data_IF_732666417362
#
_entry.id   IF_732666417362
#
_cell.length_a   1.000
_cell.length_b   1.000
_cell.length_c   1.000
_cell.angle_alpha   90.00
_cell.angle_beta   90.00
_cell.angle_gamma   90.00
#
_symmetry.space_group_name_H-M   'P 1'
#
loop_
_entity.id
_entity.type
_entity.pdbx_description
1 polymer ?
#
# COMPACT_ATOMS: atom_id res chain seq x y z
N UNK A 1 36.54 -13.27 70.25
CA UNK A 1 34.76 -13.53 70.65
C UNK A 1 34.53 -12.15 70.03
N UNK A 2 33.67 -12.42 68.84
CA UNK A 2 32.25 -12.94 68.39
C UNK A 2 31.21 -11.49 69.07
N UNK A 3 30.66 -10.46 68.19
CA UNK A 3 29.48 -10.81 67.65
C UNK A 3 28.97 -10.08 66.81
N UNK A 4 28.92 -10.35 65.48
CA UNK A 4 28.14 -9.91 64.66
C UNK A 4 27.30 -8.61 64.81
N UNK A 5 26.84 -7.71 63.98
CA UNK A 5 25.89 -7.09 63.85
C UNK A 5 25.49 -7.00 62.88
N UNK A 6 24.07 -8.19 62.31
CA UNK A 6 23.23 -8.17 61.13
C UNK A 6 22.66 -6.69 60.90
N UNK A 7 23.23 -6.03 59.79
CA UNK A 7 21.93 -5.17 59.46
C UNK A 7 20.96 -5.84 58.74
N UNK A 8 19.70 -5.11 59.14
CA UNK A 8 18.01 -5.07 58.20
C UNK A 8 18.21 -4.73 57.21
N UNK A 9 18.51 -5.14 56.20
CA UNK A 9 17.28 -4.10 55.17
C UNK A 9 15.58 -4.22 54.88
N UNK A 10 15.24 -3.55 55.41
CA UNK A 10 13.81 -2.85 55.60
C UNK A 10 13.58 -3.08 54.00
N UNK A 11 11.98 -3.84 53.47
CA UNK A 11 11.70 -3.89 52.43
C UNK A 11 10.80 -2.91 52.42
N UNK A 12 11.83 -2.07 50.61
CA UNK A 12 11.26 -1.13 49.85
C UNK A 12 9.86 -1.66 49.72
N UNK A 13 8.62 -0.67 49.80
CA UNK A 13 7.32 -0.80 49.51
C UNK A 13 7.56 -0.36 48.38
N UNK A 14 7.24 -1.04 47.25
CA UNK A 14 6.77 -0.91 45.88
C UNK A 14 5.57 -0.47 46.07
N UNK A 15 5.74 0.79 45.78
CA UNK A 15 4.31 1.64 45.53
C UNK A 15 3.56 1.10 44.63
N UNK A 16 2.79 0.68 44.31
CA UNK A 16 2.32 -0.32 43.30
C UNK A 16 1.32 1.98 43.55
N UNK A 17 1.66 2.02 42.26
CA UNK A 17 1.12 3.04 41.25
C UNK A 17 -0.50 2.80 40.84
N UNK A 18 -1.18 2.44 41.33
CA UNK A 18 -2.81 2.54 41.09
C UNK A 18 -2.83 4.03 40.51
N UNK A 19 -2.96 3.90 39.19
CA UNK A 19 -3.04 5.31 38.60
C UNK A 19 -5.05 4.99 38.14
N UNK A 20 -5.62 5.70 39.47
CA UNK A 20 -6.73 5.92 38.88
C UNK A 20 -6.97 7.37 38.03
N UNK A 21 -7.26 7.05 37.14
CA UNK A 21 -7.82 8.72 36.71
C UNK A 21 -9.19 8.34 37.23
N UNK A 22 -9.29 9.84 37.90
CA UNK A 22 -10.20 10.21 38.42
C UNK A 22 -11.23 10.25 37.07
N UNK A 23 -12.36 9.47 36.82
CA UNK A 23 -13.56 9.32 35.79
C UNK A 23 -14.26 9.95 37.15
N UNK A 24 -14.80 11.54 36.88
CA UNK A 24 -16.32 11.86 37.23
C UNK A 24 -17.28 11.44 36.31
N UNK A 25 -17.65 9.98 37.10
CA UNK A 25 -19.08 9.75 36.50
C UNK A 25 -20.33 11.11 37.14
N UNK A 26 -21.01 11.40 35.88
CA UNK A 26 -22.45 11.72 36.06
C UNK A 26 -22.30 13.77 35.71
N UNK A 27 -22.69 14.00 34.65
CA UNK A 27 -22.76 15.34 34.77
C UNK A 27 -22.89 15.43 32.48
N UNK A 28 -22.44 14.99 32.03
CA UNK A 28 -22.02 15.52 30.60
C UNK A 28 -22.05 14.90 29.39
N UNK A 29 -22.60 13.55 29.72
CA UNK A 29 -22.81 12.41 28.77
C UNK A 29 -23.85 12.67 27.91
N UNK A 30 -24.87 13.62 27.60
CA UNK A 30 -25.94 14.25 27.06
C UNK A 30 -25.18 14.59 25.64
N UNK A 31 -24.48 15.40 25.40
CA UNK A 31 -24.04 16.27 24.17
C UNK A 31 -23.18 15.78 22.87
N UNK A 32 -23.34 14.18 22.80
CA UNK A 32 -22.36 13.45 22.13
C UNK A 32 -23.80 13.01 21.01
N UNK A 33 -24.32 13.63 20.03
CA UNK A 33 -25.19 13.37 18.58
C UNK A 33 -24.88 11.82 18.96
N UNK A 34 -24.16 11.37 18.65
CA UNK A 34 -23.76 10.00 18.20
C UNK A 34 -24.60 8.85 18.76
N UNK A 35 -25.22 9.37 20.31
CA UNK A 35 -26.32 8.13 21.07
C UNK A 35 -27.28 9.08 21.34
N UNK A 36 -28.41 9.15 20.45
CA UNK A 36 -29.52 9.20 20.95
C UNK A 36 -30.04 7.79 21.10
N UNK A 37 -30.76 7.03 22.42
CA UNK A 37 -31.03 5.80 21.81
C UNK A 37 -32.21 5.82 21.40
N UNK A 38 -32.16 5.56 20.37
CA UNK A 38 -32.65 4.86 19.03
C UNK A 38 -33.54 3.89 19.54
N UNK A 39 -34.90 3.42 19.63
CA UNK A 39 -35.54 2.37 20.15
C UNK A 39 -34.86 0.95 19.84
N UNK A 40 -34.46 0.07 20.44
CA UNK A 40 -34.40 -1.14 20.04
C UNK A 40 -34.67 -2.04 18.97
N UNK A 41 -35.94 -1.54 18.69
CA UNK A 41 -36.52 -2.02 17.50
C UNK A 41 -36.13 -1.46 15.94
N UNK A 42 -35.28 -0.77 16.09
CA UNK A 42 -35.00 -0.04 14.61
C UNK A 42 -34.48 -1.05 13.79
N UNK A 43 -34.95 -1.75 12.49
CA UNK A 43 -34.31 -2.43 11.88
C UNK A 43 -32.95 -1.92 11.53
N UNK A 44 -33.00 -0.55 11.21
CA UNK A 44 -31.83 0.31 10.49
C UNK A 44 -30.11 -0.26 11.26
N UNK A 45 -30.67 -0.09 12.74
CA UNK A 45 -29.49 -0.26 13.97
C UNK A 45 -29.43 -1.76 13.34
N UNK A 46 -29.74 -2.49 13.13
CA UNK A 46 -29.62 -4.31 13.23
C UNK A 46 -28.84 -4.52 11.91
N UNK A 47 -28.97 -3.60 10.52
CA UNK A 47 -28.37 -3.52 9.71
C UNK A 47 -27.34 -2.92 9.70
N UNK A 48 -26.59 -1.35 10.55
CA UNK A 48 -25.60 -0.70 10.35
C UNK A 48 -24.51 -1.84 11.38
N UNK A 49 -25.40 -2.58 12.33
CA UNK A 49 -24.52 -3.37 12.94
C UNK A 49 -23.60 -4.73 12.40
N UNK A 50 -24.64 -5.28 11.13
CA UNK A 50 -24.34 -6.33 9.91
C UNK A 50 -23.08 -5.36 9.62
N UNK A 51 -23.57 -4.44 8.79
CA UNK A 51 -22.66 -4.06 7.93
C UNK A 51 -20.96 -3.74 8.67
N UNK A 52 -20.83 -3.36 10.09
CA UNK A 52 -19.94 -2.69 10.60
C UNK A 52 -19.18 -4.30 11.27
N UNK A 53 -20.14 -5.10 11.46
CA UNK A 53 -19.12 -6.68 11.38
C UNK A 53 -19.14 -7.18 10.31
N UNK A 54 -19.56 -6.43 9.13
CA UNK A 54 -18.90 -7.19 8.17
C UNK A 54 -17.36 -6.04 7.66
N UNK A 55 -17.47 -5.03 8.27
CA UNK A 55 -16.11 -4.63 7.44
C UNK A 55 -15.00 -4.87 8.89
N UNK A 56 -15.32 -5.42 9.65
CA UNK A 56 -14.50 -5.87 11.18
C UNK A 56 -14.01 -7.66 10.44
N UNK A 57 -14.78 -8.43 10.42
CA UNK A 57 -14.33 -9.19 9.03
C UNK A 57 -13.52 -9.12 7.94
N UNK A 58 -13.99 -8.26 7.05
CA UNK A 58 -13.14 -8.59 5.61
C UNK A 58 -12.35 -7.40 5.94
N UNK A 59 -12.47 -6.24 6.34
CA UNK A 59 -11.04 -5.63 6.41
C UNK A 59 -9.87 -6.08 7.33
N UNK A 60 -10.24 -6.40 8.60
CA UNK A 60 -9.05 -6.96 9.31
C UNK A 60 -8.67 -8.65 8.39
N UNK A 61 -9.47 -9.01 7.70
CA UNK A 61 -8.91 -10.63 6.77
C UNK A 61 -8.12 -9.69 5.66
N UNK A 62 -8.14 -8.56 5.14
CA UNK A 62 -7.61 -7.74 4.15
C UNK A 62 -6.09 -7.48 4.65
N UNK A 63 -6.54 -6.63 5.94
CA UNK A 63 -4.84 -6.36 6.55
C UNK A 63 -3.88 -7.35 6.57
N UNK A 64 -4.92 -8.53 7.37
CA UNK A 64 -3.54 -9.68 7.34
C UNK A 64 -2.87 -10.28 6.58
N UNK A 65 -4.09 -10.64 4.48
CA UNK A 65 -3.62 -10.96 4.07
C UNK A 65 -2.14 -10.13 3.24
N UNK A 66 -3.07 -8.78 3.38
CA UNK A 66 -1.54 -7.61 3.03
C UNK A 66 -0.30 -7.95 4.07
N UNK A 67 -0.27 -8.13 5.33
CA UNK A 67 0.75 -9.32 5.97
C UNK A 67 1.68 -9.59 5.29
N UNK A 68 1.10 -10.90 5.73
CA UNK A 68 1.42 -12.13 5.73
C UNK A 68 1.31 -12.52 4.14
N UNK A 69 0.87 -12.55 3.33
CA UNK A 69 0.96 -13.16 1.72
C UNK A 69 2.02 -11.83 1.22
N UNK A 70 1.56 -10.54 0.93
CA UNK A 70 2.48 -9.43 0.06
C UNK A 70 3.17 -8.55 0.49
N UNK A 71 3.29 -9.00 2.09
CA UNK A 71 4.30 -8.15 2.72
C UNK A 71 5.18 -9.68 3.43
N UNK A 72 5.20 -10.28 4.36
CA UNK A 72 6.29 -10.76 4.68
C UNK A 72 6.52 -12.56 4.24
N UNK A 73 5.80 -12.99 3.75
CA UNK A 73 6.57 -13.84 2.82
C UNK A 73 6.85 -13.34 1.62
N UNK A 74 6.45 -12.89 0.68
CA UNK A 74 6.76 -12.05 -0.59
C UNK A 74 8.28 -11.53 -0.32
N UNK A 75 8.83 -10.80 0.71
CA UNK A 75 9.70 -10.61 1.05
C UNK A 75 10.79 -11.43 1.32
N UNK A 76 10.47 -12.33 2.24
CA UNK A 76 11.47 -13.63 2.35
C UNK A 76 11.47 -14.25 1.28
N UNK A 77 10.70 -14.62 0.05
CA UNK A 77 11.00 -15.02 -1.14
C UNK A 77 12.30 -14.29 -1.98
N UNK A 78 11.92 -13.05 -1.66
CA UNK A 78 12.80 -11.60 -2.48
C UNK A 78 14.28 -12.24 -1.83
N UNK A 79 14.18 -12.07 -0.78
CA UNK A 79 15.53 -12.18 0.27
C UNK A 79 16.36 -13.25 -0.47
N UNK A 80 15.91 -14.71 -0.53
CA UNK A 80 16.37 -15.68 -1.02
C UNK A 80 17.14 -15.79 -2.94
N UNK A 81 15.70 -15.00 -3.39
CA UNK A 81 16.27 -14.66 -5.30
C UNK A 81 17.52 -13.73 -5.27
N UNK A 82 17.46 -12.78 -4.01
CA UNK A 82 18.66 -11.46 -3.91
C UNK A 82 19.69 -12.50 -3.70
N UNK A 83 20.10 -13.73 -2.43
CA UNK A 83 21.07 -14.23 -1.74
C UNK A 83 21.98 -15.30 -3.23
N UNK A 84 20.65 -16.12 -3.79
CA UNK A 84 20.67 -16.52 -5.54
C UNK A 84 21.86 -16.25 -6.39
N UNK A 85 21.50 -14.32 -6.26
CA UNK A 85 22.35 -14.03 -7.46
C UNK A 85 23.36 -13.57 -7.50
N UNK A 86 23.88 -13.52 -5.42
CA UNK A 86 25.07 -13.16 -5.07
C UNK A 86 25.97 -14.18 -5.55
N UNK A 87 25.53 -15.70 -5.05
CA UNK A 87 25.92 -16.42 -5.02
C UNK A 87 26.36 -16.93 -6.33
N UNK A 88 25.17 -16.96 -7.63
CA UNK A 88 25.52 -17.63 -8.55
C UNK A 88 26.43 -16.30 -9.70
N UNK A 89 26.96 -14.86 -9.30
CA UNK A 89 27.98 -13.92 -9.69
C UNK A 89 29.15 -15.03 -9.04
N UNK A 90 29.56 -14.96 -7.86
CA UNK A 90 30.71 -15.47 -7.24
C UNK A 90 30.85 -16.88 -7.89
N UNK A 91 30.34 -17.73 -7.90
CA UNK A 91 30.19 -18.77 -9.03
C UNK A 91 31.24 -18.53 -10.41
N UNK A 92 30.24 -17.80 -10.95
CA UNK A 92 30.97 -16.97 -12.28
C UNK A 92 32.23 -16.59 -12.75
N UNK A 93 32.49 -15.96 -11.38
CA UNK A 93 33.94 -15.12 -11.16
C UNK A 93 35.32 -16.19 -10.89
N UNK A 94 34.24 -17.64 -9.88
CA UNK A 94 35.73 -18.22 -10.13
C UNK A 94 35.63 -19.28 -11.03
N UNK A 95 34.89 -19.83 -11.91
CA UNK A 95 35.24 -19.81 -13.08
C UNK A 95 35.79 -19.53 -14.19
N UNK A 96 35.29 -18.57 -14.38
CA UNK A 96 35.96 -17.26 -15.51
C UNK A 96 37.97 -17.20 -14.76
N UNK A 97 38.17 -17.21 -13.49
CA UNK A 97 39.79 -17.67 -13.11
C UNK A 97 40.19 -18.33 -12.78
N UNK A 98 39.53 -19.75 -13.10
CA UNK A 98 40.26 -21.18 -13.92
C UNK A 98 40.29 -20.74 -15.24
N UNK A 99 39.17 -20.51 -16.23
CA UNK A 99 39.25 -20.70 -17.18
C UNK A 99 40.14 -19.84 -17.81
N UNK A 100 40.64 -18.52 -17.45
CA UNK A 100 41.71 -17.88 -18.08
C UNK A 100 42.70 -17.84 -17.91
N UNK A 101 43.33 -19.40 -17.51
CA UNK A 101 44.51 -20.02 -17.88
C UNK A 101 44.62 -20.77 -18.33
N UNK A 102 44.01 -21.63 -18.83
CA UNK A 102 43.81 -22.36 -20.27
C UNK A 102 43.55 -21.72 -21.89
N UNK A 103 42.87 -20.65 -21.54
CA UNK A 103 42.93 -19.92 -23.15
C UNK A 103 43.74 -18.68 -23.90
N UNK A 104 44.91 -19.23 -23.61
CA UNK A 104 45.73 -17.28 -24.30
C UNK A 104 45.93 -17.83 -25.43
N UNK A 105 46.04 -18.84 -26.00
CA UNK A 105 45.88 -19.41 -27.61
C UNK A 105 44.86 -19.91 -27.89
N UNK A 106 44.99 -19.09 -29.52
CA UNK A 106 43.70 -19.35 -30.12
C UNK A 106 42.04 -17.96 -30.05
N UNK A 107 42.30 -17.23 -30.99
CA UNK A 107 41.33 -17.10 -31.87
C UNK A 107 41.13 -15.50 -32.44
N UNK A 108 41.81 -15.28 -34.04
CA UNK A 108 40.96 -14.33 -34.63
C UNK A 108 40.66 -14.37 -35.49
N UNK A 109 39.67 -14.25 -36.38
CA UNK A 109 38.64 -13.97 -37.32
C UNK A 109 37.30 -14.72 -36.82
N UNK A 110 35.95 -13.97 -36.79
CA UNK A 110 35.57 -13.89 -37.99
C UNK A 110 33.84 -13.00 -37.75
N UNK A 111 33.61 -12.01 -38.45
CA UNK A 111 32.03 -11.08 -38.40
C UNK A 111 30.79 -11.42 -37.64
N UNK A 112 31.18 -12.07 -36.64
CA UNK A 112 29.85 -12.98 -35.34
C UNK A 112 30.48 -11.55 -34.12
N UNK A 113 30.96 -10.58 -34.50
CA UNK A 113 31.70 -10.30 -33.13
C UNK A 113 30.67 -8.61 -32.77
N UNK A 114 29.96 -8.43 -33.85
CA UNK A 114 29.10 -7.42 -33.35
C UNK A 114 27.76 -7.86 -33.03
N UNK A 115 27.12 -8.93 -33.26
CA UNK A 115 25.29 -9.35 -32.48
C UNK A 115 25.94 -10.28 -31.45
N UNK A 116 27.11 -10.52 -31.52
CA UNK A 116 27.77 -11.24 -30.21
C UNK A 116 28.01 -9.91 -28.52
N UNK A 117 28.59 -8.94 -29.23
CA UNK A 117 28.16 -7.47 -28.16
C UNK A 117 27.18 -7.12 -28.31
N UNK A 118 26.25 -7.06 -29.12
CA UNK A 118 24.91 -6.86 -28.58
C UNK A 118 24.10 -8.16 -27.75
N UNK A 119 24.36 -9.47 -27.75
CA UNK A 119 23.36 -10.75 -27.03
C UNK A 119 24.37 -10.22 -25.84
N UNK A 120 25.41 -9.94 -25.55
CA UNK A 120 26.18 -9.52 -24.25
C UNK A 120 25.62 -8.28 -23.74
N UNK A 121 25.65 -7.60 -24.33
CA UNK A 121 24.88 -6.10 -23.65
C UNK A 121 23.24 -5.94 -22.92
N UNK A 122 22.50 -7.08 -24.13
CA UNK A 122 21.41 -7.23 -23.85
C UNK A 122 21.36 -8.32 -22.56
N UNK A 123 21.73 -9.13 -21.95
CA UNK A 123 22.24 -10.09 -21.12
C UNK A 123 22.38 -9.70 -20.22
N UNK A 124 23.53 -8.17 -19.95
CA UNK A 124 24.17 -7.89 -19.00
C UNK A 124 22.88 -6.67 -18.63
N UNK A 125 22.03 -5.95 -19.43
CA UNK A 125 20.67 -5.13 -19.08
C UNK A 125 19.44 -6.31 -18.63
N UNK A 126 19.53 -7.26 -18.63
CA UNK A 126 18.89 -8.06 -18.59
C UNK A 126 18.77 -8.45 -17.41
N UNK A 127 20.43 -8.77 -16.77
CA UNK A 127 20.72 -9.06 -15.09
C UNK A 127 20.10 -7.85 -14.50
N UNK A 128 20.79 -6.59 -15.13
CA UNK A 128 20.47 -5.73 -13.95
C UNK A 128 19.15 -5.12 -13.91
N UNK A 129 18.18 -5.61 -14.61
CA UNK A 129 16.61 -5.05 -14.75
C UNK A 129 16.06 -6.02 -13.98
N UNK A 130 16.44 -7.52 -13.55
CA UNK A 130 16.12 -8.57 -12.59
C UNK A 130 16.15 -7.92 -11.76
N UNK A 131 17.23 -7.39 -11.16
CA UNK A 131 17.98 -7.17 -10.14
C UNK A 131 16.88 -5.72 -9.53
N UNK A 132 17.27 -5.14 -10.26
CA UNK A 132 16.03 -3.76 -9.69
C UNK A 132 14.96 -3.95 -9.49
N UNK A 133 14.41 -4.90 -10.33
CA UNK A 133 13.00 -5.69 -9.96
C UNK A 133 12.58 -6.15 -8.89
N UNK A 134 13.68 -7.02 -8.49
CA UNK A 134 13.55 -7.83 -7.17
C UNK A 134 13.61 -6.64 -5.75
N UNK A 135 14.50 -5.61 -6.43
CA UNK A 135 14.69 -4.55 -4.98
C UNK A 135 13.61 -3.68 -5.15
N UNK A 136 12.50 -3.31 -6.04
CA UNK A 136 11.35 -2.19 -6.47
C UNK A 136 10.10 -3.23 -5.34
N UNK A 137 9.80 -4.53 -5.88
CA UNK A 137 9.47 -5.16 -5.17
C UNK A 137 9.21 -5.64 -4.14
N UNK A 138 10.45 -5.60 -3.29
CA UNK A 138 10.73 -5.59 -1.98
C UNK A 138 10.64 -4.30 -0.78
N UNK A 139 10.64 -3.51 -1.92
CA UNK A 139 10.03 -2.27 -1.54
C UNK A 139 8.64 -2.23 -1.20
N UNK A 140 7.91 -2.24 -2.40
CA UNK A 140 6.48 -2.73 -2.62
C UNK A 140 5.69 -3.42 -1.54
N UNK A 141 6.56 -4.60 -1.22
CA UNK A 141 6.38 -5.85 -0.07
C UNK A 141 6.25 -5.05 1.04
N UNK A 142 7.40 -4.14 1.43
CA UNK A 142 7.68 -3.97 2.74
C UNK A 142 6.12 -3.01 3.25
N UNK A 143 6.24 -1.73 1.94
CA UNK A 143 4.70 -0.95 1.86
C UNK A 143 4.01 -1.60 2.36
N UNK A 144 3.31 -2.98 1.57
CA UNK A 144 2.34 -3.25 2.07
C UNK A 144 1.87 -4.17 3.09
N UNK A 145 3.07 -4.45 3.74
CA UNK A 145 3.26 -4.95 5.45
C UNK A 145 2.49 -3.82 5.82
N UNK A 146 3.23 -3.03 6.19
CA UNK A 146 3.06 -1.82 6.50
C UNK A 146 1.50 -1.08 6.31
N UNK A 147 1.56 -0.97 5.52
CA UNK A 147 -0.65 -0.49 5.16
C UNK A 147 -1.29 -1.50 5.62
N UNK A 148 -0.94 -2.98 5.47
CA UNK A 148 -1.50 -4.57 5.83
C UNK A 148 -1.39 -4.51 7.56
N UNK A 149 -0.98 -3.65 8.01
CA UNK A 149 -0.93 -3.44 9.50
C UNK A 149 -1.96 -2.54 10.40
N UNK A 150 -1.85 -1.22 9.62
CA UNK A 150 -2.99 -0.23 9.58
C UNK A 150 -4.32 -0.38 9.21
N UNK A 151 -4.00 -1.10 8.12
CA UNK A 151 -5.60 -1.67 7.60
C UNK A 151 -6.09 -2.67 8.37
N UNK A 152 -5.44 -3.58 8.95
CA UNK A 152 -5.68 -4.61 10.11
C UNK A 152 -6.36 -3.76 11.78
N UNK A 153 -5.54 -2.46 11.65
CA UNK A 153 -6.09 -2.06 12.92
C UNK A 153 -6.99 -1.19 12.89
N UNK A 154 -7.78 -0.84 11.50
CA UNK A 154 -8.99 -0.13 11.32
C UNK A 154 -9.83 -1.45 11.47
N UNK A 155 -10.03 -2.47 10.63
CA UNK A 155 -10.57 -3.79 10.56
C UNK A 155 -11.06 -3.86 12.13
N UNK A 156 -9.83 -4.06 12.98
CA UNK A 156 -9.71 -4.37 14.52
C UNK A 156 -11.23 -3.31 14.86
N UNK A 157 -11.16 -2.10 14.92
CA UNK A 157 -11.30 -0.82 15.48
C UNK A 157 -13.31 -1.05 15.19
N UNK A 158 -13.42 -1.80 13.90
CA UNK A 158 -14.61 -1.50 13.76
C UNK A 158 -15.75 -2.90 14.86
N UNK A 159 -14.97 -3.97 15.53
CA UNK A 159 -15.54 -4.63 16.71
C UNK A 159 -15.95 -3.36 17.97
N UNK A 160 -15.65 -2.70 17.61
CA UNK A 160 -15.92 -1.36 18.87
C UNK A 160 -17.61 -0.65 18.26
N UNK A 161 -17.47 -0.57 17.34
CA UNK A 161 -18.93 0.02 16.58
C UNK A 161 -19.58 -0.92 16.41
N UNK A 162 -19.21 -2.04 16.23
CA UNK A 162 -20.58 -3.36 16.35
C UNK A 162 -20.93 -3.59 17.53
N UNK A 163 -19.83 -3.32 18.99
CA UNK A 163 -20.49 -3.74 20.08
C UNK A 163 -21.13 -2.48 20.22
N UNK A 164 -21.19 -1.19 20.32
CA UNK A 164 -22.09 -0.15 20.33
C UNK A 164 -23.31 -0.32 19.85
N UNK A 165 -23.01 -0.85 18.61
CA UNK A 165 -24.60 -0.80 17.83
C UNK A 165 -25.20 -1.74 18.27
N UNK A 166 -24.95 -3.25 18.71
CA UNK A 166 -25.36 -4.01 19.63
C UNK A 166 -26.07 -3.66 20.55
N UNK A 167 -25.93 -2.56 21.34
CA UNK A 167 -26.05 -1.47 22.57
C UNK A 167 -24.88 -2.66 23.71
N UNK A 168 -24.02 -2.96 23.44
CA UNK A 168 -23.05 -3.95 24.67
C UNK A 168 -22.43 -2.83 24.97
N UNK A 169 -23.35 -1.68 25.94
CA UNK A 169 -22.37 -0.48 26.36
C UNK A 169 -22.48 -0.53 28.16
N UNK A 170 -22.66 -1.99 28.50
CA UNK A 170 -22.68 -2.27 29.87
C UNK A 170 -21.53 -1.84 30.84
N UNK A 171 -20.29 -1.78 29.43
CA UNK A 171 -18.97 -0.95 29.89
C UNK A 171 -18.53 -0.26 29.54
N UNK A 172 -17.87 0.60 29.60
CA UNK A 172 -17.39 1.95 29.28
C UNK A 172 -16.68 2.04 27.80
N UNK A 173 -15.68 0.85 28.15
CA UNK A 173 -14.45 0.22 27.15
C UNK A 173 -14.86 -0.32 26.09
N UNK A 174 -15.76 -1.32 26.01
CA UNK A 174 -16.24 -2.18 24.75
C UNK A 174 -17.92 -1.78 25.05
N UNK A 175 -18.29 -1.04 23.51
CA UNK A 175 -19.47 -0.35 23.10
C UNK A 175 -20.32 0.89 23.67
N UNK A 176 -19.17 0.96 25.27
CA UNK A 176 -19.32 2.40 25.85
C UNK A 176 -18.83 3.98 25.03
N UNK A 177 -18.98 5.01 24.71
CA UNK A 177 -19.00 6.34 24.15
C UNK A 177 -17.33 6.06 24.13
N UNK A 178 -16.59 5.68 25.74
CA UNK A 178 -14.97 6.11 25.29
C UNK A 178 -14.29 5.14 24.17
N UNK A 179 -15.24 3.51 24.31
CA UNK A 179 -14.88 2.74 23.35
C UNK A 179 -14.99 3.01 22.01
N UNK A 180 -15.94 3.72 21.86
CA UNK A 180 -16.14 4.14 19.94
C UNK A 180 -15.40 5.44 20.04
N UNK A 181 -15.01 6.51 20.50
CA UNK A 181 -13.91 7.32 20.16
C UNK A 181 -12.23 6.86 20.26
N UNK A 182 -12.24 6.07 21.42
CA UNK A 182 -10.62 5.12 21.02
C UNK A 182 -10.72 4.36 19.44
N UNK A 183 -11.93 3.83 19.39
CA UNK A 183 -11.82 3.26 17.82
C UNK A 183 -11.81 4.09 16.92
N UNK A 184 -12.41 5.11 16.60
CA UNK A 184 -12.42 6.48 15.63
C UNK A 184 -10.84 7.03 15.78
N UNK A 185 -10.45 7.06 16.83
CA UNK A 185 -9.32 7.33 17.43
C UNK A 185 -7.82 6.47 16.49
N UNK A 186 -8.17 5.35 16.51
CA UNK A 186 -7.33 4.23 15.73
C UNK A 186 -7.97 4.29 14.11
N UNK A 187 -8.38 4.68 13.95
CA UNK A 187 -9.36 5.01 12.57
C UNK A 187 -8.82 6.04 11.55
N UNK A 188 -8.84 7.17 12.16
CA UNK A 188 -8.22 8.35 12.00
C UNK A 188 -6.41 8.33 11.80
N UNK A 189 -5.69 7.28 12.83
CA UNK A 189 -4.39 7.44 12.60
C UNK A 189 -4.06 6.10 11.44
N UNK A 190 -5.20 5.64 11.15
CA UNK A 190 -4.62 4.72 9.79
C UNK A 190 -5.14 5.34 8.99
N UNK A 191 -6.07 6.48 8.76
CA UNK A 191 -6.22 7.10 7.56
C UNK A 191 -5.28 8.53 7.02
N UNK A 192 -4.78 8.94 8.67
CA UNK A 192 -3.29 9.91 8.42
C UNK A 192 -2.27 8.89 7.18
N UNK A 193 -2.29 7.84 7.41
CA UNK A 193 -1.24 6.80 7.30
C UNK A 193 -1.65 7.03 5.31
N UNK A 194 -2.75 6.14 5.40
CA UNK A 194 -3.63 6.00 4.14
C UNK A 194 -3.59 7.35 3.00
N UNK A 195 -3.54 8.24 3.59
CA UNK A 195 -4.21 9.62 3.28
C UNK A 195 -2.20 10.28 2.35
N UNK A 196 -1.57 9.89 3.38
CA UNK A 196 0.19 9.98 2.94
C UNK A 196 0.50 8.95 1.60
N UNK A 197 -0.07 7.82 1.72
CA UNK A 197 0.18 7.20 0.51
C UNK A 197 -0.77 7.21 -0.64
N UNK A 198 -2.03 7.64 -0.57
CA UNK A 198 -2.94 8.43 -1.36
C UNK A 198 -2.33 9.23 -2.31
N UNK A 199 -1.79 10.45 -1.40
CA UNK A 199 -0.83 11.28 -1.73
C UNK A 199 0.35 11.18 -3.03
N UNK A 200 1.28 10.26 -2.40
CA UNK A 200 2.48 9.26 -3.03
C UNK A 200 2.00 8.74 -4.27
N UNK A 201 1.09 7.94 -4.71
CA UNK A 201 0.59 7.12 -5.45
C UNK A 201 0.00 8.24 -6.64
N UNK A 202 -0.78 8.92 -6.07
CA UNK A 202 -1.23 10.02 -7.13
C UNK A 202 -0.20 10.65 -7.90
N UNK A 203 0.70 11.27 -7.16
CA UNK A 203 1.61 11.63 -7.93
C UNK A 203 2.52 11.21 -8.77
N UNK A 204 2.71 9.60 -8.12
CA UNK A 204 3.37 8.87 -8.78
C UNK A 204 2.73 8.72 -10.45
N UNK A 205 1.24 8.28 -10.00
CA UNK A 205 1.08 8.14 -11.06
C UNK A 205 0.55 9.06 -12.66
N UNK A 206 0.72 10.22 -11.97
CA UNK A 206 1.07 11.82 -12.64
C UNK A 206 2.23 11.77 -13.39
N UNK A 207 3.07 11.30 -12.64
CA UNK A 207 5.08 11.51 -13.17
C UNK A 207 5.04 10.21 -14.03
N UNK A 208 4.39 9.02 -13.80
CA UNK A 208 4.92 7.94 -15.11
C UNK A 208 3.64 8.37 -16.29
N UNK A 209 2.41 8.84 -16.14
CA UNK A 209 2.35 9.31 -17.00
C UNK A 209 3.08 10.52 -18.32
N UNK A 210 3.60 11.00 -17.82
CA UNK A 210 4.21 11.83 -18.27
C UNK A 210 5.50 10.62 -18.33
N UNK A 211 6.15 9.78 -17.80
CA UNK A 211 7.04 9.40 -18.30
C UNK A 211 6.76 8.46 -19.51
N UNK A 212 5.54 8.02 -19.04
CA UNK A 212 5.38 6.95 -20.32
C UNK A 212 5.20 7.96 -21.94
N UNK A 213 4.90 9.06 -21.69
CA UNK A 213 4.66 9.76 -22.83
C UNK A 213 6.25 10.27 -23.84
N UNK A 214 6.94 10.60 -22.71
CA UNK A 214 7.95 11.12 -22.81
C UNK A 214 8.93 10.09 -23.51
N UNK A 215 8.87 8.73 -22.58
CA UNK A 215 9.16 7.67 -23.78
C UNK A 215 8.70 7.20 -25.00
N UNK A 216 7.22 7.00 -24.96
CA UNK A 216 7.00 6.81 -26.33
C UNK A 216 7.44 7.75 -27.51
N UNK A 217 7.68 9.15 -27.20
CA UNK A 217 8.59 9.83 -28.21
C UNK A 217 9.98 9.62 -28.23
N UNK A 218 10.61 8.93 -27.40
CA UNK A 218 12.03 9.26 -27.72
C UNK A 218 12.03 7.96 -28.61
N UNK A 219 11.32 7.07 -28.26
CA UNK A 219 11.17 5.51 -29.24
C UNK A 219 10.81 5.51 -30.81
N UNK A 220 9.65 6.53 -30.64
CA UNK A 220 9.07 6.89 -31.92
C UNK A 220 10.26 7.63 -33.01
N UNK A 221 10.96 8.53 -32.12
CA UNK A 221 12.34 9.32 -33.12
C UNK A 221 13.33 8.30 -33.28
N UNK A 222 13.65 7.63 -32.53
CA UNK A 222 14.76 6.40 -32.77
C UNK A 222 15.06 5.17 -33.55
N UNK A 223 13.24 4.36 -33.15
CA UNK A 223 13.12 3.37 -34.14
C UNK A 223 13.90 2.29 -33.55
N UNK A 224 15.08 2.08 -33.19
CA UNK A 224 16.05 0.90 -32.61
C UNK A 224 16.32 1.80 -31.27
N UNK A 225 16.06 0.89 -30.28
CA UNK A 225 16.12 1.53 -28.69
C UNK A 225 17.85 0.80 -28.41
N UNK A 226 18.60 -0.35 -28.97
CA UNK A 226 19.60 -0.69 -28.43
C UNK A 226 21.16 -0.08 -29.06
N UNK A 227 20.86 0.43 -29.77
CA UNK A 227 22.20 1.01 -30.86
C UNK A 227 22.95 2.25 -29.89
N UNK A 228 22.18 3.13 -29.00
CA UNK A 228 22.72 3.81 -28.31
C UNK A 228 22.12 3.83 -26.60
N UNK A 229 21.23 2.74 -26.28
CA UNK A 229 20.85 3.44 -24.76
C UNK A 229 20.05 2.04 -24.24
N UNK A 230 20.69 0.60 -24.23
CA UNK A 230 20.20 -0.40 -23.81
C UNK A 230 20.61 -0.44 -22.01
N UNK A 231 21.70 0.36 -21.68
CA UNK A 231 21.71 0.71 -20.60
C UNK A 231 20.88 1.57 -19.94
N UNK A 232 20.12 2.47 -20.40
CA UNK A 232 19.11 3.14 -19.72
C UNK A 232 18.10 3.04 -19.56
N UNK A 233 17.59 1.62 -19.79
CA UNK A 233 16.23 1.18 -19.71
C UNK A 233 15.87 1.11 -18.52
N UNK A 234 14.86 1.37 -18.04
CA UNK A 234 14.26 1.07 -16.39
C UNK A 234 13.66 -0.17 -16.37
N UNK A 235 13.36 -1.11 -15.16
CA UNK A 235 12.30 -1.69 -15.25
C UNK A 235 10.86 -1.08 -15.40
N UNK A 236 10.38 -0.15 -15.03
CA UNK A 236 9.17 0.65 -15.59
C UNK A 236 9.06 0.51 -17.03
N UNK A 237 10.16 0.96 -18.13
CA UNK A 237 9.96 1.18 -19.38
C UNK A 237 10.14 0.08 -20.15
N UNK A 238 11.26 -0.98 -19.47
CA UNK A 238 11.02 -2.34 -19.73
C UNK A 238 9.30 -3.19 -19.74
N UNK A 239 8.91 -2.53 -18.56
CA UNK A 239 7.40 -3.23 -18.16
C UNK A 239 6.58 -2.68 -19.30
N UNK A 240 6.58 -1.56 -19.67
CA UNK A 240 6.04 -0.90 -20.68
C UNK A 240 6.05 -1.63 -22.37
N UNK A 241 6.88 -1.78 -22.65
CA UNK A 241 7.53 -2.38 -23.90
C UNK A 241 6.89 -4.01 -24.24
N UNK A 242 6.62 -4.39 -23.10
CA UNK A 242 6.77 -5.88 -22.89
C UNK A 242 5.36 -6.03 -22.76
N UNK A 243 4.70 -5.30 -22.67
CA UNK A 243 3.40 -5.28 -22.60
C UNK A 243 2.61 -5.57 -21.11
N UNK A 244 3.42 -5.27 -20.37
CA UNK A 244 2.84 -5.60 -18.89
C UNK A 244 4.20 -6.87 -18.09
N UNK A 245 5.22 -6.46 -18.08
CA UNK A 245 5.78 -7.92 -17.42
C UNK A 245 5.52 -7.85 -15.79
N UNK A 246 5.48 -9.26 -15.97
CA UNK A 246 5.30 -9.35 -14.58
C UNK A 246 5.99 -11.00 -14.09
N UNK A 247 7.17 -10.95 -13.91
CA UNK A 247 7.69 -11.69 -13.34
C UNK A 247 7.16 -13.05 -12.46
N UNK A 248 7.95 -13.78 -12.44
CA UNK A 248 7.27 -14.96 -11.11
C UNK A 248 7.24 -14.73 -9.47
N UNK A 249 7.89 -14.00 -9.58
CA UNK A 249 8.77 -13.47 -8.08
C UNK A 249 7.29 -12.67 -7.68
N UNK A 250 6.86 -11.87 -9.03
CA UNK A 250 5.66 -11.11 -7.97
C UNK A 250 4.38 -11.52 -7.58
N UNK A 251 3.58 -12.58 -7.97
CA UNK A 251 3.01 -13.57 -7.50
C UNK A 251 3.29 -13.94 -5.64
N UNK A 252 4.30 -14.05 -4.86
CA UNK A 252 5.14 -14.08 -3.90
C UNK A 252 5.05 -15.68 -3.61
N UNK A 253 4.64 -16.33 -4.04
CA UNK A 253 4.56 -17.94 -4.32
C UNK A 253 6.19 -18.76 -4.53
N UNK A 254 6.64 -18.99 -3.06
CA UNK A 254 7.84 -20.05 -3.27
C UNK A 254 7.74 -20.83 -4.44
N UNK A 255 8.40 -21.36 -5.07
CA UNK A 255 8.55 -22.36 -5.91
C UNK A 255 9.82 -23.25 -6.15
N UNK A 256 9.88 -24.44 -5.89
CA UNK A 256 11.14 -25.53 -5.58
C UNK A 256 12.19 -24.80 -6.47
N UNK A 257 11.98 -25.10 -8.08
CA UNK A 257 12.53 -24.45 -9.08
C UNK A 257 13.03 -22.97 -9.17
N UNK A 258 13.19 -21.81 -7.80
CA UNK A 258 13.59 -20.54 -7.90
C UNK A 258 14.28 -20.42 -8.90
N UNK A 259 15.84 -21.08 -8.82
CA UNK A 259 16.79 -20.29 -9.54
C UNK A 259 16.74 -20.76 -10.84
N UNK A 260 16.49 -21.68 -11.69
CA UNK A 260 15.70 -22.33 -12.78
C UNK A 260 14.58 -20.96 -13.50
N UNK A 261 13.99 -20.87 -12.58
CA UNK A 261 13.18 -19.82 -13.21
C UNK A 261 13.78 -18.45 -13.31
N UNK A 262 14.54 -17.90 -12.18
CA UNK A 262 15.39 -16.73 -12.02
C UNK A 262 16.21 -16.77 -13.63
N UNK A 263 16.87 -17.74 -14.29
CA UNK A 263 17.86 -17.80 -14.97
C UNK A 263 17.34 -17.59 -16.35
N UNK A 264 15.69 -18.58 -16.35
CA UNK A 264 14.71 -18.35 -17.56
C UNK A 264 14.22 -17.06 -17.97
N UNK A 265 13.86 -16.22 -16.57
CA UNK A 265 13.69 -15.21 -16.89
C UNK A 265 14.57 -13.95 -17.33
N UNK A 266 15.70 -13.98 -16.67
CA UNK A 266 16.60 -13.35 -17.15
C UNK A 266 17.05 -13.61 -19.34
N UNK A 267 16.93 -14.87 -19.53
CA UNK A 267 17.10 -14.85 -20.94
C UNK A 267 15.77 -14.84 -21.48
N UNK A 268 14.54 -14.87 -20.94
CA UNK A 268 13.03 -14.23 -21.47
C UNK A 268 13.58 -12.61 -22.01
N UNK A 269 14.13 -12.04 -20.81
CA UNK A 269 14.01 -10.23 -20.58
C UNK A 269 15.60 -10.51 -21.80
N UNK A 270 16.52 -10.98 -21.79
CA UNK A 270 17.52 -10.87 -23.01
C UNK A 270 16.95 -10.75 -23.62
N UNK A 271 16.39 -12.01 -24.35
CA UNK A 271 15.48 -11.97 -25.88
C UNK A 271 14.58 -10.98 -26.22
N UNK A 272 13.59 -10.63 -25.50
CA UNK A 272 13.16 -9.30 -25.27
C UNK A 272 13.46 -8.04 -26.16
N UNK A 273 14.64 -7.29 -24.87
CA UNK A 273 15.42 -6.45 -25.33
C UNK A 273 16.17 -6.68 -26.96
N UNK A 274 16.64 -7.94 -27.15
CA UNK A 274 17.73 -8.56 -28.57
C UNK A 274 16.15 -7.94 -29.52
N UNK A 275 14.94 -8.40 -29.30
CA UNK A 275 13.98 -8.50 -30.03
C UNK A 275 13.69 -6.97 -30.50
N UNK A 276 13.69 -5.92 -29.39
CA UNK A 276 13.38 -4.59 -29.72
C UNK A 276 14.37 -3.28 -30.72
N UNK A 277 15.91 -4.80 -30.17
CA UNK A 277 16.75 -4.14 -31.69
C UNK A 277 16.57 -3.98 -33.27
N UNK A 278 15.38 -4.64 -32.66
CA UNK A 278 15.43 -4.96 -34.35
C UNK A 278 14.57 -3.54 -35.01
N UNK A 279 13.43 -3.60 -34.30
CA UNK A 279 12.37 -2.45 -34.37
C UNK A 279 11.55 -2.64 -33.44
N UNK A 280 10.67 -1.08 -33.45
CA UNK A 280 9.70 -1.10 -32.12
C UNK A 280 8.12 -0.65 -33.18
N UNK A 281 6.92 -1.89 -33.26
CA UNK A 281 6.22 -1.21 -33.49
C UNK A 281 5.27 -0.63 -33.30
N UNK A 282 4.69 0.50 -34.19
CA UNK A 282 3.93 1.28 -33.75
C UNK A 282 2.79 1.30 -33.00
N UNK A 283 2.32 0.01 -33.06
CA UNK A 283 0.72 -0.48 -32.26
C UNK A 283 1.65 -0.34 -30.75
N UNK A 284 2.98 -0.63 -30.07
CA UNK A 284 3.53 -0.80 -28.99
C UNK A 284 3.09 0.78 -28.79
N UNK A 285 4.35 1.54 -29.33
CA UNK A 285 4.15 3.44 -28.75
C UNK A 285 2.59 3.77 -29.07
N UNK A 286 1.70 3.21 -29.57
CA UNK A 286 0.29 3.74 -29.46
C UNK A 286 -0.28 2.95 -27.97
N UNK A 287 0.45 1.77 -27.90
CA UNK A 287 -0.26 1.08 -27.02
C UNK A 287 0.52 1.82 -25.22
N UNK A 288 1.72 2.20 -25.43
CA UNK A 288 2.36 3.39 -24.45
C UNK A 288 1.57 4.65 -24.17
N UNK A 289 1.27 5.27 -25.24
CA UNK A 289 0.27 6.62 -25.37
C UNK A 289 -1.00 6.08 -24.93
N UNK A 290 -1.62 4.84 -24.74
CA UNK A 290 -3.20 4.99 -24.67
C UNK A 290 -2.94 4.25 -23.15
N UNK A 291 -1.80 3.39 -22.44
CA UNK A 291 -1.85 3.57 -20.80
C UNK A 291 -1.37 5.03 -20.41
N UNK A 292 -0.77 5.88 -20.95
CA UNK A 292 -0.40 6.88 -20.29
C UNK A 292 -1.40 7.83 -19.77
N UNK A 293 -2.67 7.75 -20.68
CA UNK A 293 -3.87 8.53 -20.27
C UNK A 293 -4.57 7.86 -19.55
N UNK A 294 -4.13 6.36 -19.35
CA UNK A 294 -5.15 5.92 -18.20
C UNK A 294 -4.40 6.22 -16.68
N UNK A 295 -3.34 6.04 -16.59
CA UNK A 295 -2.55 6.81 -15.64
C UNK A 295 -2.37 7.88 -15.06
N UNK A 296 -2.92 8.67 -15.92
CA UNK A 296 -2.69 10.39 -15.83
C UNK A 296 -4.15 10.38 -15.19
N UNK A 297 -5.57 9.48 -15.32
CA UNK A 297 -6.74 9.80 -15.17
C UNK A 297 -7.03 9.47 -13.37
N UNK A 298 -6.25 8.04 -13.27
CA UNK A 298 -6.00 7.29 -12.45
C UNK A 298 -5.32 8.09 -11.36
N UNK A 299 -4.16 8.87 -11.78
CA UNK A 299 -3.82 10.20 -11.15
C UNK A 299 -4.50 11.13 -10.17
N UNK A 300 -5.32 11.37 -11.18
CA UNK A 300 -6.48 12.63 -10.73
C UNK A 300 -7.38 11.51 -9.86
N UNK A 301 -7.56 11.00 -9.88
CA UNK A 301 -8.56 10.02 -9.29
C UNK A 301 -7.74 10.12 -7.55
N UNK A 302 -7.14 9.54 -7.61
CA UNK A 302 -6.19 9.27 -6.52
C UNK A 302 -6.19 10.48 -5.67
N UNK A 303 -6.34 11.54 -6.29
CA UNK A 303 -6.18 13.45 -5.51
C UNK A 303 -7.69 13.38 -5.27
N UNK A 304 -8.46 13.16 -5.87
CA UNK A 304 -10.16 13.19 -5.94
C UNK A 304 -10.49 13.07 -4.20
N UNK A 305 -10.33 11.11 -4.22
CA UNK A 305 -10.20 10.25 -2.70
C UNK A 305 -9.41 11.37 -1.66
N UNK A 306 -8.36 11.12 -1.96
CA UNK A 306 -7.20 11.92 -1.12
C UNK A 306 -7.93 13.38 -0.63
N UNK A 307 -8.78 13.95 -1.67
CA UNK A 307 -9.35 15.43 -0.99
C UNK A 307 -11.14 14.95 -0.12
N UNK A 308 -12.08 13.57 -0.27
CA UNK A 308 -12.76 13.25 0.41
C UNK A 308 -12.86 12.76 1.18
N UNK A 309 -11.42 11.81 1.27
CA UNK A 309 -10.86 11.41 3.09
C UNK A 309 -10.05 12.09 3.91
N UNK A 310 -9.49 13.34 3.23
CA UNK A 310 -9.00 14.83 3.74
C UNK A 310 -9.82 15.22 4.98
N UNK A 311 -11.57 16.05 4.36
CA UNK A 311 -12.82 16.59 4.76
C UNK A 311 -13.46 15.15 5.46
N UNK A 312 -13.46 13.97 5.69
CA UNK A 312 -13.72 12.99 6.30
C UNK A 312 -13.07 12.82 7.53
N UNK A 313 -11.71 12.56 7.37
CA UNK A 313 -10.73 12.86 8.91
C UNK A 313 -10.99 14.10 9.55
N UNK A 314 -11.02 15.19 8.72
CA UNK A 314 -10.91 16.54 9.54
C UNK A 314 -12.28 16.11 10.35
N UNK A 315 -14.07 15.79 9.91
CA UNK A 315 -15.37 15.65 10.06
C UNK A 315 -15.11 14.84 11.39
N UNK A 316 -13.97 13.35 11.67
CA UNK A 316 -14.08 12.75 12.88
C UNK A 316 -13.47 12.95 13.79
N UNK A 317 -12.41 13.89 13.54
CA UNK A 317 -11.48 14.79 14.25
C UNK A 317 -11.97 15.85 15.26
N UNK A 318 -12.92 16.29 14.92
CA UNK A 318 -13.72 17.21 15.72
C UNK A 318 -14.60 16.60 16.65
N UNK A 319 -15.21 15.41 16.20
CA UNK A 319 -15.86 14.87 16.90
C UNK A 319 -14.81 14.51 18.52
N UNK A 320 -13.57 14.02 17.94
CA UNK A 320 -12.80 13.15 18.70
C UNK A 320 -12.38 14.51 19.65
N UNK A 321 -11.91 15.66 19.26
CA UNK A 321 -11.46 16.96 19.80
C UNK A 321 -12.41 17.01 21.34
N UNK A 322 -14.05 17.37 20.42
CA UNK A 322 -14.94 17.60 21.72
C UNK A 322 -15.06 16.63 22.38
N UNK A 323 -15.14 15.39 22.21
CA UNK A 323 -15.01 14.49 23.45
C UNK A 323 -14.00 14.73 24.44
N UNK A 324 -12.74 15.17 23.87
CA UNK A 324 -11.37 15.03 24.79
C UNK A 324 -11.62 16.58 25.52
N UNK A 325 -12.25 17.16 24.96
CA UNK A 325 -12.43 19.29 25.42
C UNK A 325 -13.83 19.49 25.76
N UNK A 326 -14.64 18.57 26.38
CA UNK A 326 -15.95 18.62 26.93
C UNK A 326 -16.27 20.10 27.42
N UNK A 327 -15.44 20.62 28.63
CA UNK A 327 -15.86 22.28 28.61
C UNK A 327 -14.85 23.03 28.07
N UNK A 328 -15.81 24.12 27.18
CA UNK A 328 -15.67 25.09 26.61
C UNK A 328 -14.76 26.49 26.88
N UNK A 329 -14.66 26.71 28.03
CA UNK A 329 -14.12 27.44 28.96
C UNK A 329 -12.55 27.19 29.05
N UNK A 330 -12.45 25.99 29.09
CA UNK A 330 -11.22 25.49 29.81
C UNK A 330 -9.98 25.06 28.37
N UNK A 331 -10.59 24.73 26.86
CA UNK A 331 -10.40 24.68 25.76
C UNK A 331 -9.20 25.22 25.86
N UNK A 332 -7.82 24.44 24.90
CA UNK A 332 -6.54 25.53 24.83
C UNK A 332 -6.76 25.86 23.53
N UNK A 333 -6.10 26.79 23.08
CA UNK A 333 -6.45 27.71 21.99
C UNK A 333 -6.31 27.33 20.69
N UNK A 334 -5.58 26.14 20.81
CA UNK A 334 -4.97 25.40 19.06
C UNK A 334 -6.14 24.64 18.50
N UNK A 335 -7.23 24.00 19.77
CA UNK A 335 -8.21 23.22 19.91
C UNK A 335 -9.27 24.00 19.31
N UNK A 336 -9.21 25.48 20.02
CA UNK A 336 -10.68 26.25 19.54
C UNK A 336 -10.37 26.84 18.24
N UNK A 337 -9.28 27.11 17.82
CA UNK A 337 -8.69 26.93 16.31
C UNK A 337 -9.11 26.33 15.36
N UNK A 338 -8.59 24.46 15.96
CA UNK A 338 -9.09 23.75 15.47
C UNK A 338 -10.43 23.46 14.90
N UNK A 339 -11.78 23.40 16.05
CA UNK A 339 -12.73 23.70 16.01
C UNK A 339 -13.63 25.52 15.22
N UNK A 340 -12.71 26.10 14.91
CA UNK A 340 -13.12 27.32 13.80
C UNK A 340 -13.92 28.13 14.85
N UNK A 341 -13.54 27.82 16.49
CA UNK A 341 -14.50 28.66 17.52
C UNK A 341 -15.40 28.05 17.73
N UNK A 342 -15.85 27.29 17.23
CA UNK A 342 -17.64 26.64 17.64
C UNK A 342 -17.66 26.26 18.17
N UNK A 343 -19.20 26.27 19.07
CA UNK A 343 -19.83 25.28 20.50
C UNK A 343 -19.58 24.22 19.77
N UNK A 344 -19.01 23.16 21.23
CA UNK A 344 -19.07 21.75 20.89
C UNK A 344 -20.15 20.87 20.57
N UNK A 345 -21.57 21.05 20.44
CA UNK A 345 -22.54 20.83 20.10
C UNK A 345 -22.78 20.75 18.25
N UNK A 346 -22.29 22.31 17.86
CA UNK A 346 -22.31 22.30 16.56
C UNK A 346 -21.18 21.79 16.04
N UNK A 347 -20.22 21.90 16.34
CA UNK A 347 -19.02 20.73 15.63
C UNK A 347 -18.83 19.38 15.73
N UNK A 348 -19.41 18.93 16.85
CA UNK A 348 -20.22 17.97 17.13
C UNK A 348 -21.01 16.95 15.83
N UNK A 349 -22.21 18.28 15.82
CA UNK A 349 -22.50 17.92 14.32
C UNK A 349 -22.42 18.03 12.97
N UNK A 350 -21.62 19.21 12.85
CA UNK A 350 -20.75 19.42 11.31
C UNK A 350 -20.23 18.18 11.32
N UNK A 351 -19.14 18.14 12.21
CA UNK A 351 -17.91 17.13 11.91
C UNK A 351 -18.63 15.87 11.63
N UNK A 352 -19.33 15.15 12.08
CA UNK A 352 -20.04 13.81 11.82
C UNK A 352 -21.12 14.05 10.57
N UNK A 353 -21.86 14.97 10.31
CA UNK A 353 -22.21 15.18 8.51
C UNK A 353 -21.12 15.56 7.31
N UNK A 354 -20.29 16.18 7.98
CA UNK A 354 -19.13 16.30 7.02
C UNK A 354 -18.23 14.56 6.56
N UNK A 355 -18.12 14.14 7.75
CA UNK A 355 -17.38 12.64 7.60
C UNK A 355 -18.39 11.80 6.94
N UNK A 356 -19.92 11.68 7.38
CA UNK A 356 -20.50 10.75 7.03
C UNK A 356 -21.16 10.82 5.41
N UNK A 357 -21.12 12.33 4.92
CA UNK A 357 -21.47 12.80 3.62
C UNK A 357 -20.08 12.61 2.65
N UNK A 358 -18.88 12.79 3.40
CA UNK A 358 -17.66 12.52 2.25
C UNK A 358 -17.39 10.85 2.31
N UNK A 359 -17.60 10.04 2.78
CA UNK A 359 -17.56 8.50 2.85
C UNK A 359 -18.78 8.11 2.38
N UNK A 360 -20.07 8.69 1.62
CA UNK A 360 -21.14 8.22 1.11
C UNK A 360 -20.78 8.91 -0.44
N UNK A 361 -20.54 9.70 -0.94
CA UNK A 361 -20.04 10.49 -2.03
C UNK A 361 -18.32 9.13 -2.72
N UNK A 362 -17.72 8.85 -2.11
CA UNK A 362 -16.57 8.25 -2.17
C UNK A 362 -17.24 6.75 -3.36
N UNK A 363 -17.96 6.27 -3.00
CA UNK A 363 -18.73 4.48 -4.01
C UNK A 363 -19.50 5.46 -5.08
N UNK A 364 -20.09 6.28 -4.92
CA UNK A 364 -20.31 6.93 -6.00
C UNK A 364 -19.47 6.87 -7.35
N UNK A 365 -18.22 7.68 -6.36
CA UNK A 365 -17.24 8.08 -7.87
C UNK A 365 -16.38 6.85 -7.96
N UNK A 366 -16.61 5.73 -7.21
CA UNK A 366 -16.10 4.57 -7.97
C UNK A 366 -16.91 3.78 -8.39
N UNK A 367 -18.58 3.78 -8.54
CA UNK A 367 -19.02 3.18 -9.69
C UNK A 367 -19.57 3.92 -11.09
N UNK A 368 -18.97 4.96 -10.80
CA UNK A 368 -19.54 5.97 -12.06
C UNK A 368 -17.83 5.95 -12.96
N UNK A 369 -16.83 5.36 -12.34
CA UNK A 369 -15.73 5.49 -12.87
C UNK A 369 -15.00 4.34 -14.04
N UNK A 370 -15.15 4.87 -15.21
CA UNK A 370 -15.48 4.11 -16.90
C UNK A 370 -14.53 3.01 -16.66
N UNK A 371 -13.41 2.58 -16.11
CA UNK A 371 -11.92 1.60 -15.81
C UNK A 371 -13.30 0.46 -15.78
N UNK A 372 -14.51 0.22 -14.34
CA UNK A 372 -15.45 -1.04 -14.46
C UNK A 372 -16.08 -0.87 -14.99
N UNK A 373 -17.01 -0.02 -15.42
CA UNK A 373 -17.44 -0.20 -17.01
C UNK A 373 -16.78 -0.50 -18.54
N UNK A 374 -15.90 -0.21 -18.64
CA UNK A 374 -14.89 -0.71 -19.89
C UNK A 374 -14.68 -2.07 -19.38
N UNK A 375 -14.32 -2.33 -18.62
CA UNK A 375 -13.78 -3.72 -17.66
C UNK A 375 -14.94 -4.63 -17.75
N UNK A 376 -16.09 -4.29 -17.44
CA UNK A 376 -17.91 -5.14 -17.25
C UNK A 376 -18.32 -4.78 -18.72
N UNK A 377 -17.94 -4.46 -19.82
CA UNK A 377 -18.22 -4.08 -21.24
C UNK A 377 -17.31 -5.03 -21.88
N UNK A 378 -15.86 -5.12 -21.61
CA UNK A 378 -15.27 -5.89 -22.23
C UNK A 378 -14.96 -7.61 -21.87
N UNK A 379 -15.36 -8.02 -21.04
CA UNK A 379 -15.72 -9.15 -20.43
C UNK A 379 -17.00 -9.64 -20.96
N UNK A 380 -17.71 -8.80 -21.34
CA UNK A 380 -19.03 -9.18 -21.91
C UNK A 380 -18.94 -9.93 -24.07
N UNK A 381 -17.61 -8.16 -24.32
CA UNK A 381 -17.30 -8.79 -25.60
C UNK A 381 -16.65 -10.25 -25.99
N UNK A 382 -15.81 -10.71 -24.62
CA UNK A 382 -15.17 -11.78 -24.48
C UNK A 382 -15.81 -13.04 -24.22
N UNK A 383 -16.94 -13.19 -23.85
CA UNK A 383 -18.02 -13.98 -23.59
C UNK A 383 -18.47 -14.37 -24.84
N UNK A 384 -18.98 -13.20 -25.91
CA UNK A 384 -19.73 -13.38 -27.10
C UNK A 384 -18.44 -13.91 -28.40
N UNK A 385 -17.30 -13.51 -28.48
CA UNK A 385 -16.16 -14.35 -28.97
C UNK A 385 -15.78 -15.74 -28.55
N UNK A 386 -16.58 -16.32 -27.30
CA UNK A 386 -16.25 -17.75 -26.99
C UNK A 386 -17.56 -18.56 -26.96
N UNK A 387 -18.79 -17.77 -27.51
CA UNK A 387 -20.19 -18.38 -27.84
C UNK A 387 -20.22 -18.61 -29.31
#
# INVERSE_FOLDING_TARGET
MSNSSATRCAPSRISTYSGHFPVRPEGHASLLCISVPARRDDASQFFIAITQFYAFVFVSLAGYRMIFHSGVRKLRLLGRLANMRVESRDKKKDEKTKTKTKTKKQKEESGDDENKAAAAAAAAAASRLVTESILDEADASSRSAFVGANVLAVGLAFFWLFANSFHVTSTTWIGGTAGLIHSLTVMELGLAVFMYYMYKDAGSSVRRSRRMTDFSARIARSRRLLDEDARGITVEEYGWLAGGWSPFWARGIPDPAESKLLTKEEEAVASNLMSFSTGIDDDVINGILARSRISLFEGFREYVYLLLNFFAFYGYLVCILVYYHPDEGSRPEYVRTMLFGMKNADADWLGNAVGDFMWTVEPIIILTSPMITDSLLLSKKKKEKLS
#
